data_IF_362722250491
#
_entry.id   IF_362722250491
#
_cell.length_a   1.000
_cell.length_b   1.000
_cell.length_c   1.000
_cell.angle_alpha   90.00
_cell.angle_beta   90.00
_cell.angle_gamma   90.00
#
_symmetry.space_group_name_H-M   'P 1'
#
loop_
_entity.id
_entity.type
_entity.pdbx_description
1 polymer ?
#
# COMPACT_ATOMS: atom_id res chain seq x y z
N UNK A 1 -22.67 -3.93 20.32
CA UNK A 1 -22.06 -2.62 21.10
C UNK A 1 -21.28 -3.10 21.84
N UNK A 2 -20.31 -3.61 21.40
CA UNK A 2 -18.66 -3.70 22.43
C UNK A 2 -17.40 -3.64 21.39
N UNK A 3 -16.86 -3.40 20.17
CA UNK A 3 -16.51 -2.75 19.42
C UNK A 3 -16.30 -1.15 19.43
N UNK A 4 -15.88 -0.71 20.46
CA UNK A 4 -14.97 0.33 20.91
C UNK A 4 -13.99 0.48 22.25
N UNK A 5 -14.16 -0.39 23.05
CA UNK A 5 -13.56 0.09 24.05
C UNK A 5 -11.81 -0.33 24.09
N UNK A 6 -11.24 -1.31 23.05
CA UNK A 6 -10.02 -1.68 22.47
C UNK A 6 -9.42 -0.75 22.05
N UNK A 7 -9.56 -0.16 21.24
CA UNK A 7 -9.08 0.55 20.41
C UNK A 7 -8.84 2.04 20.86
N UNK A 8 -9.71 2.17 21.40
CA UNK A 8 -9.96 3.32 22.81
C UNK A 8 -8.80 3.30 23.55
N UNK A 9 -8.63 2.29 24.13
CA UNK A 9 -8.14 2.20 25.49
C UNK A 9 -6.03 1.90 25.15
N UNK A 10 -5.77 1.64 24.67
CA UNK A 10 -4.58 1.42 23.52
C UNK A 10 -3.53 2.27 22.85
N UNK A 11 -4.42 3.18 22.78
CA UNK A 11 -4.07 4.88 21.75
C UNK A 11 -4.34 5.75 21.97
N UNK A 12 -4.11 6.76 23.21
CA UNK A 12 -4.73 7.84 24.15
C UNK A 12 -5.29 9.20 22.32
N UNK A 13 -6.79 8.85 21.93
CA UNK A 13 -7.25 9.60 21.10
C UNK A 13 -7.72 10.97 21.89
N UNK A 14 -7.11 11.92 21.22
CA UNK A 14 -7.40 12.81 21.58
C UNK A 14 -9.01 13.13 20.87
N UNK A 15 -10.08 13.94 21.56
CA UNK A 15 -11.25 13.83 21.02
C UNK A 15 -11.42 14.56 19.56
N UNK A 16 -12.31 14.05 18.67
CA UNK A 16 -12.61 14.60 17.75
C UNK A 16 -13.13 15.91 17.55
N UNK A 17 -13.33 16.69 18.30
CA UNK A 17 -13.93 17.58 18.32
C UNK A 17 -12.53 18.65 18.85
N UNK A 18 -11.97 18.46 19.50
CA UNK A 18 -10.26 19.07 19.91
C UNK A 18 -9.34 19.23 18.11
N UNK A 19 -9.70 17.73 17.67
CA UNK A 19 -8.92 18.16 16.74
C UNK A 19 -9.88 18.73 15.18
N UNK A 20 -11.10 18.73 15.11
CA UNK A 20 -11.66 18.89 14.04
C UNK A 20 -11.51 21.10 13.96
N UNK A 21 -11.27 21.45 15.00
CA UNK A 21 -10.35 22.60 15.33
C UNK A 21 -9.38 23.05 14.50
N UNK A 22 -8.42 22.39 14.65
CA UNK A 22 -7.12 22.24 14.37
C UNK A 22 -6.84 21.71 12.77
N UNK A 23 -7.94 20.80 12.09
CA UNK A 23 -8.13 20.90 10.82
C UNK A 23 -8.80 21.86 10.16
N UNK A 24 -9.50 22.53 10.67
CA UNK A 24 -10.23 23.85 10.32
C UNK A 24 -8.92 24.71 10.00
N UNK A 25 -8.56 25.09 11.36
CA UNK A 25 -7.47 25.70 11.23
C UNK A 25 -6.36 25.74 9.78
N UNK A 26 -6.15 24.38 9.43
CA UNK A 26 -5.01 23.68 8.11
C UNK A 26 -5.87 24.68 7.12
N UNK A 27 -7.11 24.23 6.90
CA UNK A 27 -8.01 24.58 6.08
C UNK A 27 -7.71 25.86 5.31
N UNK A 28 -8.32 26.63 6.35
CA UNK A 28 -7.74 28.12 6.44
C UNK A 28 -6.47 28.69 6.01
N UNK A 29 -5.41 27.83 6.34
CA UNK A 29 -4.17 28.05 5.81
C UNK A 29 -4.15 27.46 4.29
N UNK A 30 -4.22 25.89 4.05
CA UNK A 30 -4.32 25.78 2.78
C UNK A 30 -5.10 26.45 1.61
N UNK A 31 -6.53 26.97 1.69
CA UNK A 31 -7.00 27.66 1.09
C UNK A 31 -7.88 29.52 1.78
N UNK A 32 -6.80 30.22 1.82
CA UNK A 32 -7.18 31.47 2.40
C UNK A 32 -8.22 32.51 2.08
N UNK A 33 -8.44 32.28 0.25
CA UNK A 33 -9.31 32.70 -0.30
C UNK A 33 -10.85 32.29 0.61
N UNK A 34 -10.97 31.18 1.02
CA UNK A 34 -12.53 30.38 1.39
C UNK A 34 -12.60 30.92 2.84
N UNK A 35 -13.91 31.10 2.96
CA UNK A 35 -14.54 31.29 4.47
C UNK A 35 -14.37 30.23 4.88
N UNK A 36 -14.24 30.09 6.41
CA UNK A 36 -14.55 29.05 7.68
C UNK A 36 -15.42 27.90 7.08
N UNK A 37 -16.74 28.80 6.86
CA UNK A 37 -17.84 28.15 6.57
C UNK A 37 -17.92 27.32 5.34
N UNK A 38 -16.82 27.20 4.59
CA UNK A 38 -16.92 26.68 3.08
C UNK A 38 -16.11 25.25 3.75
N UNK A 39 -16.04 25.02 4.62
CA UNK A 39 -15.05 23.36 4.83
C UNK A 39 -16.05 22.79 6.09
N UNK A 40 -17.00 21.73 4.83
CA UNK A 40 -17.62 20.28 5.96
C UNK A 40 -16.49 19.57 6.19
N UNK A 41 -15.99 19.52 7.75
CA UNK A 41 -15.34 18.31 8.44
C UNK A 41 -16.13 17.58 8.94
N UNK A 42 -15.51 15.95 8.80
CA UNK A 42 -16.34 14.93 9.05
C UNK A 42 -15.51 13.95 9.14
N UNK A 43 -15.29 13.11 10.66
CA UNK A 43 -14.83 11.92 10.26
C UNK A 43 -15.18 10.85 9.83
N UNK A 44 -14.26 10.13 9.19
CA UNK A 44 -14.42 9.05 8.47
C UNK A 44 -13.84 7.43 9.86
N UNK A 45 -14.85 6.18 9.28
CA UNK A 45 -13.52 5.01 9.62
C UNK A 45 -12.30 4.87 8.92
N UNK A 46 -11.65 4.62 9.88
CA UNK A 46 -9.99 4.80 10.12
C UNK A 46 -9.55 4.03 10.59
N UNK A 47 -8.31 3.21 9.90
CA UNK A 47 -7.41 2.06 10.16
C UNK A 47 -6.99 2.48 11.61
N UNK A 48 -5.94 1.01 12.02
CA UNK A 48 -5.22 1.36 13.31
C UNK A 48 -4.04 2.19 13.59
N UNK A 49 -3.52 2.50 12.08
CA UNK A 49 -2.16 3.70 11.73
C UNK A 49 -2.36 4.92 11.41
N UNK A 50 -3.66 5.21 10.75
CA UNK A 50 -3.96 6.57 10.06
C UNK A 50 -5.19 7.33 10.81
N UNK A 51 -5.83 7.72 11.25
CA UNK A 51 -6.72 8.62 11.43
C UNK A 51 -7.27 9.35 9.99
N UNK A 52 -8.37 9.25 9.35
CA UNK A 52 -8.82 9.42 8.57
C UNK A 52 -10.29 10.48 8.43
N UNK A 53 -9.70 11.55 7.81
CA UNK A 53 -10.67 12.53 7.98
C UNK A 53 -11.39 13.93 6.74
N UNK A 54 -12.74 13.31 6.45
CA UNK A 54 -13.70 14.13 5.46
C UNK A 54 -13.12 15.56 5.04
N UNK A 55 -13.19 15.85 4.25
CA UNK A 55 -12.97 17.36 3.94
C UNK A 55 -13.87 17.40 2.83
N UNK A 56 -15.09 18.30 2.89
CA UNK A 56 -16.16 18.85 1.82
C UNK A 56 -15.54 20.19 1.72
N UNK A 57 -15.15 20.92 0.76
CA UNK A 57 -14.93 22.30 0.35
C UNK A 57 -16.45 22.63 -0.62
N UNK A 58 -16.70 24.16 -0.72
CA UNK A 58 -18.03 24.80 -1.07
C UNK A 58 -17.48 26.22 -1.94
N UNK A 59 -16.92 25.92 -3.12
CA UNK A 59 -16.32 27.02 -3.36
C UNK A 59 -17.08 28.08 -3.84
N UNK A 60 -18.07 27.78 -3.51
CA UNK A 60 -19.32 28.85 -3.79
C UNK A 60 -19.29 30.51 -2.34
N UNK A 61 -18.57 30.02 -1.41
CA UNK A 61 -18.14 30.28 0.11
C UNK A 61 -17.12 31.60 -0.54
N UNK A 62 -16.31 31.90 -1.57
CA UNK A 62 -15.30 32.87 -1.26
C UNK A 62 -15.11 34.05 -0.73
N UNK A 63 -14.29 34.32 -0.04
CA UNK A 63 -13.60 35.79 0.69
C UNK A 63 -14.13 37.19 -0.46
N UNK A 64 -14.82 38.40 -0.26
CA UNK A 64 -14.57 39.58 -1.18
C UNK A 64 -13.40 40.13 -0.50
N UNK A 65 -12.78 40.41 -1.69
CA UNK A 65 -11.44 40.74 -1.82
C UNK A 65 -10.59 41.91 -1.15
N UNK A 66 -9.93 42.61 0.02
CA UNK A 66 -10.13 44.16 0.56
C UNK A 66 -8.26 43.98 0.18
N UNK A 67 -7.59 45.15 0.35
CA UNK A 67 -6.61 45.56 0.44
C UNK A 67 -5.72 45.59 1.38
N UNK A 68 -6.38 45.28 2.70
CA UNK A 68 -5.11 44.43 3.60
C UNK A 68 -4.92 43.07 3.27
N UNK A 69 -5.92 41.96 2.61
CA UNK A 69 -5.56 41.08 2.28
C UNK A 69 -5.11 40.66 1.64
N UNK A 70 -5.10 41.49 -0.12
CA UNK A 70 -3.56 41.50 -0.47
C UNK A 70 -2.13 41.67 0.23
N UNK A 71 -2.26 42.65 1.23
CA UNK A 71 -1.06 42.63 1.58
C UNK A 71 -0.58 41.31 2.57
N UNK A 72 -1.32 40.68 2.99
CA UNK A 72 -0.94 39.33 4.04
C UNK A 72 -0.98 38.32 2.81
N UNK A 73 -1.76 38.38 1.71
CA UNK A 73 -1.43 37.51 0.62
C UNK A 73 0.33 37.45 0.23
N UNK A 74 0.76 38.88 0.01
CA UNK A 74 2.39 39.26 -0.23
C UNK A 74 3.40 38.64 0.56
N UNK A 75 2.74 38.98 2.10
CA UNK A 75 3.55 38.59 2.63
C UNK A 75 3.41 36.53 3.18
N UNK A 76 2.53 36.03 3.23
CA UNK A 76 2.39 34.79 3.46
C UNK A 76 3.42 33.81 1.98
N UNK A 77 2.82 34.34 0.92
CA UNK A 77 3.64 33.72 -0.61
C UNK A 77 5.21 33.91 0.01
N UNK A 78 5.68 34.55 0.49
CA UNK A 78 7.45 34.68 1.11
C UNK A 78 7.74 33.51 2.03
N UNK A 79 6.61 33.30 3.18
CA UNK A 79 6.82 32.11 4.24
C UNK A 79 6.48 30.76 3.63
N UNK A 80 5.53 30.87 2.76
CA UNK A 80 4.74 29.40 2.38
C UNK A 80 4.54 29.25 0.79
N UNK A 81 6.21 29.00 0.16
CA UNK A 81 5.63 29.26 -1.33
C UNK A 81 4.98 28.03 -1.99
N UNK A 82 4.50 26.73 -1.11
CA UNK A 82 4.63 26.01 -1.73
C UNK A 82 2.93 25.22 -2.36
N UNK A 83 1.96 26.21 -1.58
CA UNK A 83 0.58 25.97 -1.40
C UNK A 83 -0.50 26.17 -2.02
N UNK A 84 0.05 27.33 -3.31
CA UNK A 84 -1.02 28.17 -4.17
C UNK A 84 -1.72 27.75 -5.18
N UNK A 85 -1.54 26.65 -5.01
CA UNK A 85 -2.25 25.85 -7.14
C UNK A 85 -3.48 24.97 -6.63
N UNK A 86 -3.89 24.70 -5.52
CA UNK A 86 -4.51 23.42 -5.14
C UNK A 86 -5.99 24.32 -5.57
N UNK A 87 -6.77 24.02 -7.11
CA UNK A 87 -8.09 24.00 -7.28
C UNK A 87 -8.92 23.60 -6.02
N UNK A 88 -10.25 24.10 -6.22
CA UNK A 88 -10.96 24.28 -4.98
C UNK A 88 -11.97 23.00 -5.40
N UNK A 89 -11.39 21.84 -4.57
CA UNK A 89 -11.80 20.18 -4.72
C UNK A 89 -13.03 20.06 -3.70
N UNK A 90 -14.17 19.29 -4.57
CA UNK A 90 -15.53 19.10 -3.78
C UNK A 90 -15.10 18.36 -2.63
N UNK A 91 -14.04 17.05 -2.72
CA UNK A 91 -14.28 15.98 -1.57
C UNK A 91 -12.67 15.35 -1.48
N UNK A 92 -12.47 15.80 -0.80
CA UNK A 92 -11.17 15.38 0.40
C UNK A 92 -10.45 14.40 1.63
N UNK A 93 -9.95 13.65 1.63
CA UNK A 93 -9.49 13.01 2.56
C UNK A 93 -7.67 13.70 3.41
N UNK A 94 -8.40 13.68 4.24
CA UNK A 94 -6.97 13.95 5.97
C UNK A 94 -6.39 12.95 6.00
N UNK A 95 -5.00 12.12 5.81
CA UNK A 95 -4.23 11.19 6.45
C UNK A 95 -3.54 11.62 6.98
N UNK A 96 -3.67 11.33 9.05
CA UNK A 96 -2.62 11.72 9.86
C UNK A 96 -1.92 10.44 10.61
N UNK A 97 -0.87 10.27 10.23
CA UNK A 97 -0.37 8.95 11.13
C UNK A 97 -0.74 9.13 12.69
N UNK A 98 -1.30 8.13 13.59
CA UNK A 98 -1.43 7.73 14.71
C UNK A 98 0.12 7.53 14.86
N UNK A 99 1.32 7.07 14.55
CA UNK A 99 2.12 7.20 15.46
C UNK A 99 3.38 8.31 15.16
N UNK A 100 4.73 7.87 15.38
CA UNK A 100 5.63 9.42 15.25
C UNK A 100 6.91 8.69 14.05
N UNK A 101 5.90 9.03 12.83
CA UNK A 101 6.45 8.18 11.77
C UNK A 101 7.06 8.92 11.07
N UNK A 102 8.45 8.24 10.69
CA UNK A 102 9.44 8.24 9.37
C UNK A 102 9.09 7.69 8.42
N UNK A 103 7.73 6.96 8.91
CA UNK A 103 7.08 6.17 7.93
C UNK A 103 6.40 6.50 6.71
N UNK A 104 5.37 7.69 7.16
CA UNK A 104 4.66 8.26 5.87
C UNK A 104 5.53 8.39 5.39
N UNK A 105 6.75 8.95 4.99
CA UNK A 105 7.68 9.41 4.09
C UNK A 105 8.02 8.00 3.02
N UNK A 106 7.91 7.23 3.30
CA UNK A 106 8.15 5.56 2.55
C UNK A 106 6.82 5.51 2.16
N UNK A 107 5.52 5.81 3.11
CA UNK A 107 4.49 5.91 1.89
C UNK A 107 4.07 6.25 1.41
N UNK A 108 4.24 7.30 1.14
CA UNK A 108 3.85 8.90 0.17
C UNK A 108 4.73 8.22 -0.85
N UNK A 109 6.22 8.29 -1.00
CA UNK A 109 6.89 7.88 -2.00
C UNK A 109 6.57 6.55 -2.72
N UNK A 110 5.97 5.33 -2.52
CA UNK A 110 5.28 4.60 -2.80
C UNK A 110 3.96 4.87 -3.85
N UNK A 111 3.29 5.84 -2.55
CA UNK A 111 2.07 6.06 -3.30
C UNK A 111 2.27 7.31 -4.41
N UNK A 112 2.92 7.63 -4.38
CA UNK A 112 3.64 8.97 -5.87
C UNK A 112 4.10 7.98 -6.49
N UNK A 113 4.82 7.05 -6.32
CA UNK A 113 5.10 6.58 -8.14
C UNK A 113 4.62 5.32 -8.40
N UNK A 114 3.77 4.82 -8.07
CA UNK A 114 2.24 4.12 -8.52
C UNK A 114 1.60 4.87 -9.12
N UNK A 115 1.31 6.34 -9.02
CA UNK A 115 0.26 7.36 -9.28
C UNK A 115 1.24 7.85 -10.41
N UNK A 116 3.14 7.94 -10.48
CA UNK A 116 3.21 8.81 -11.90
C UNK A 116 3.28 7.57 -12.92
N UNK A 117 3.16 5.75 -12.42
CA UNK A 117 3.69 5.18 -13.54
C UNK A 117 2.72 4.02 -14.35
N UNK A 118 1.50 4.45 -13.16
CA UNK A 118 0.07 3.49 -13.92
C UNK A 118 -0.91 4.59 -14.30
N UNK A 119 -1.66 3.95 -14.91
CA UNK A 119 -3.44 4.56 -14.90
C UNK A 119 -3.74 4.11 -13.96
N UNK A 120 -3.84 3.20 -13.20
CA UNK A 120 -4.31 2.91 -12.11
C UNK A 120 -5.19 4.11 -11.24
N UNK A 121 -6.26 3.87 -10.86
CA UNK A 121 -7.16 5.05 -10.57
C UNK A 121 -6.69 4.92 -8.57
N UNK A 122 -5.33 5.53 -8.60
CA UNK A 122 -4.89 6.19 -7.49
C UNK A 122 -5.33 7.60 -6.66
N UNK A 123 -5.64 7.81 -5.75
CA UNK A 123 -6.21 8.86 -5.13
C UNK A 123 -4.62 10.34 -5.36
N UNK A 124 -5.07 11.50 -5.72
CA UNK A 124 -3.62 12.22 -6.18
C UNK A 124 -3.56 13.08 -4.54
N UNK A 125 -2.46 13.40 -4.09
CA UNK A 125 -1.60 13.79 -3.35
C UNK A 125 -1.79 15.72 -3.25
N UNK A 126 -2.45 16.73 -2.87
CA UNK A 126 -2.75 18.17 -3.18
C UNK A 126 -1.56 18.41 -2.26
N UNK A 127 -1.71 18.11 -0.79
CA UNK A 127 -0.62 18.79 -0.06
C UNK A 127 -0.53 17.80 1.00
N UNK A 128 0.83 17.91 1.55
CA UNK A 128 1.88 17.02 2.56
C UNK A 128 2.82 18.00 3.35
N UNK A 129 2.32 17.92 4.88
CA UNK A 129 3.85 18.02 5.52
C UNK A 129 4.20 17.24 6.47
N UNK A 130 5.31 16.62 6.10
CA UNK A 130 6.10 15.72 6.99
C UNK A 130 6.69 15.94 8.47
N UNK A 131 6.33 17.17 8.85
CA UNK A 131 6.58 17.77 10.35
C UNK A 131 5.61 17.80 11.00
N UNK A 132 5.86 18.12 12.37
CA UNK A 132 5.36 18.81 13.62
C UNK A 132 4.69 20.08 13.52
N UNK A 133 5.17 21.05 12.67
CA UNK A 133 5.76 22.65 12.46
C UNK A 133 4.65 22.82 11.40
N UNK A 134 3.16 22.25 11.83
CA UNK A 134 2.08 23.16 11.32
C UNK A 134 0.58 22.74 12.07
N UNK A 135 -0.75 23.23 11.55
CA UNK A 135 -1.59 23.58 12.49
C UNK A 135 -2.18 21.82 13.26
N UNK A 136 -1.93 20.70 12.79
CA UNK A 136 -2.52 19.64 13.21
C UNK A 136 -1.11 19.67 14.74
N UNK A 137 0.26 19.52 14.56
CA UNK A 137 0.99 19.41 15.34
C UNK A 137 1.35 18.37 15.17
N UNK A 138 1.19 17.25 13.75
CA UNK A 138 1.70 16.28 13.22
C UNK A 138 2.09 16.33 11.63
N UNK A 139 2.66 14.83 11.35
CA UNK A 139 2.81 15.25 9.64
C UNK A 139 1.01 14.64 9.29
N UNK A 140 0.81 14.94 8.15
CA UNK A 140 -0.14 14.40 7.11
C UNK A 140 0.30 14.61 5.67
N UNK A 141 -1.01 13.99 5.03
CA UNK A 141 -1.06 14.09 3.61
C UNK A 141 -2.47 13.93 3.32
N UNK A 142 -2.69 15.70 2.33
CA UNK A 142 -3.92 15.91 1.89
C UNK A 142 -4.08 15.55 0.42
N UNK A 143 -5.10 14.58 0.32
CA UNK A 143 -5.28 13.68 -0.88
C UNK A 143 -6.85 13.62 -1.62
N UNK A 144 -6.92 13.14 -3.01
CA UNK A 144 -8.45 13.20 -3.56
C UNK A 144 -9.67 12.34 -2.56
N UNK A 145 -10.74 12.44 -2.18
CA UNK A 145 -11.50 11.44 -2.05
C UNK A 145 -11.98 10.52 -3.46
N UNK A 146 -11.64 9.71 -3.35
CA UNK A 146 -12.13 8.89 -4.57
C UNK A 146 -13.71 8.37 -4.36
N UNK A 147 -14.53 8.39 -5.61
CA UNK A 147 -15.64 8.48 -5.62
C UNK A 147 -15.82 6.75 -5.02
N UNK A 148 -17.18 6.06 -5.10
CA UNK A 148 -17.32 4.68 -5.02
C UNK A 148 -17.65 4.12 -3.68
N UNK A 149 -18.05 3.15 -3.36
CA UNK A 149 -18.15 1.93 -2.13
C UNK A 149 -16.93 0.91 -2.17
N UNK A 150 -16.66 0.30 -0.99
CA UNK A 150 -15.89 -0.59 -0.68
C UNK A 150 -16.11 -1.27 -1.11
N UNK A 151 -15.41 -2.32 -1.91
CA UNK A 151 -15.82 -3.63 -2.59
C UNK A 151 -16.19 -4.62 -1.48
N UNK A 152 -15.68 -5.13 -0.77
CA UNK A 152 -16.13 -5.87 0.60
C UNK A 152 -17.17 -5.35 1.38
N UNK A 153 -18.07 -4.16 1.18
CA UNK A 153 -19.03 -3.67 1.45
C UNK A 153 -20.38 -4.22 0.19
N UNK A 154 -19.85 -4.40 -0.98
CA UNK A 154 -20.79 -4.34 -1.98
C UNK A 154 -20.97 -5.28 -2.93
N UNK A 155 -20.13 -6.16 -2.67
CA UNK A 155 -19.51 -7.32 -3.79
C UNK A 155 -21.38 -7.75 -3.77
N UNK A 156 -21.61 -8.54 -2.57
CA UNK A 156 -23.10 -9.50 -2.31
C UNK A 156 -24.43 -8.80 -3.11
N UNK A 157 -24.62 -7.33 -3.68
CA UNK A 157 -25.11 -6.75 -3.95
C UNK A 157 -24.93 -6.92 -5.88
N UNK A 158 -23.91 -7.37 -6.01
CA UNK A 158 -23.66 -7.44 -7.73
C UNK A 158 -24.49 -8.48 -8.07
N UNK A 159 -24.85 -7.89 -8.87
CA UNK A 159 -25.72 -9.44 -10.02
C UNK A 159 -24.22 -10.33 -10.70
N UNK A 160 -24.61 -11.04 -11.62
CA UNK A 160 -23.51 -12.28 -12.04
C UNK A 160 -22.40 -11.40 -13.18
N UNK A 161 -23.48 -10.83 -13.85
CA UNK A 161 -22.44 -10.10 -14.84
C UNK A 161 -21.86 -8.83 -14.46
N UNK A 162 -21.84 -7.79 -13.95
CA UNK A 162 -21.44 -7.54 -12.60
C UNK A 162 -20.43 -7.54 -11.98
N UNK A 163 -20.17 -8.75 -11.22
CA UNK A 163 -19.58 -9.31 -10.62
C UNK A 163 -18.38 -10.11 -12.14
N UNK A 164 -18.69 -10.34 -13.51
CA UNK A 164 -17.84 -10.50 -14.36
C UNK A 164 -16.89 -9.70 -14.70
N UNK A 165 -17.73 -8.29 -15.01
CA UNK A 165 -17.06 -7.05 -15.66
C UNK A 165 -16.10 -6.44 -14.89
N UNK A 166 -16.05 -6.79 -13.19
CA UNK A 166 -15.17 -6.49 -11.89
C UNK A 166 -14.33 -7.12 -12.07
N UNK A 167 -14.26 -8.69 -11.87
CA UNK A 167 -13.47 -9.60 -12.32
C UNK A 167 -11.95 -9.29 -13.67
N UNK A 168 -12.90 -9.04 -14.87
CA UNK A 168 -11.72 -8.53 -15.50
C UNK A 168 -10.99 -7.49 -15.57
N UNK A 169 -11.40 -6.38 -15.28
CA UNK A 169 -11.07 -5.24 -14.55
C UNK A 169 -9.86 -5.74 -13.60
N UNK A 170 -10.21 -6.30 -12.65
CA UNK A 170 -9.31 -6.33 -11.39
C UNK A 170 -7.88 -7.39 -12.01
N UNK A 171 -8.11 -8.22 -13.41
CA UNK A 171 -6.56 -9.04 -13.71
C UNK A 171 -6.21 -7.89 -14.95
N UNK A 172 -6.76 -6.74 -15.47
CA UNK A 172 -6.46 -5.74 -16.09
C UNK A 172 -5.39 -4.87 -14.97
N UNK A 173 -6.10 -4.79 -14.16
CA UNK A 173 -5.59 -3.92 -13.30
C UNK A 173 -4.18 -4.00 -12.65
N UNK A 174 -3.89 -5.84 -12.24
CA UNK A 174 -2.60 -6.27 -11.51
C UNK A 174 -1.87 -6.74 -13.05
N UNK A 175 -2.42 -6.65 -13.98
CA UNK A 175 -0.95 -6.83 -15.44
C UNK A 175 -0.87 -5.45 -15.65
N UNK A 176 -1.44 -4.26 -15.19
CA UNK A 176 -1.06 -3.04 -15.39
C UNK A 176 -0.26 -2.90 -14.57
N UNK A 177 -0.31 -3.07 -13.29
CA UNK A 177 0.79 -3.44 -12.19
C UNK A 177 2.20 -3.92 -12.41
N UNK A 178 1.80 -5.12 -12.87
CA UNK A 178 3.21 -5.99 -13.36
C UNK A 178 4.29 -5.32 -14.63
N UNK A 179 3.70 -4.37 -15.07
CA UNK A 179 4.59 -3.62 -16.08
C UNK A 179 5.40 -2.47 -15.69
N UNK A 180 5.21 -2.60 -14.04
CA UNK A 180 5.88 -1.48 -13.68
C UNK A 180 7.01 -2.32 -12.92
N UNK A 181 8.28 -2.05 -13.29
CA UNK A 181 9.41 -2.35 -12.90
C UNK A 181 11.04 -1.99 -12.64
N UNK A 182 11.67 -2.77 -11.98
CA UNK A 182 13.04 -2.04 -11.56
C UNK A 182 13.94 -2.81 -11.31
N UNK A 183 15.53 -2.98 -11.74
CA UNK A 183 16.62 -3.74 -11.42
C UNK A 183 16.99 -3.83 -9.82
N UNK A 184 16.29 -3.44 -9.52
CA UNK A 184 16.62 -3.09 -7.77
C UNK A 184 15.13 -3.79 -7.14
N UNK A 185 15.32 -4.76 -6.19
CA UNK A 185 14.42 -4.86 -5.31
C UNK A 185 14.10 -3.98 -3.98
N UNK A 186 13.66 -3.68 -3.02
CA UNK A 186 13.23 -3.08 -1.78
C UNK A 186 11.93 -2.11 -2.43
N UNK A 187 12.19 -0.81 -1.26
CA UNK A 187 11.01 0.25 -0.95
C UNK A 187 11.97 1.71 -1.79
N UNK A 188 10.74 1.88 -2.26
CA UNK A 188 10.23 3.35 -2.88
C UNK A 188 11.45 4.70 -1.64
N UNK A 189 12.56 5.04 -2.32
CA UNK A 189 13.08 5.92 -1.22
C UNK A 189 12.11 7.27 -1.09
N UNK A 190 12.09 8.05 0.01
CA UNK A 190 11.77 9.24 0.37
C UNK A 190 11.84 10.45 -0.07
N UNK A 191 13.27 10.60 -0.93
CA UNK A 191 14.00 11.27 -1.79
C UNK A 191 12.70 11.78 -3.42
N UNK A 192 12.10 10.39 -3.38
CA UNK A 192 11.05 10.45 -4.85
C UNK A 192 9.97 11.49 -4.62
N UNK A 193 9.51 11.69 -2.90
CA UNK A 193 8.26 12.78 -2.69
C UNK A 193 8.83 14.33 -3.78
N UNK A 194 10.01 14.75 -3.40
CA UNK A 194 10.48 15.89 -3.83
C UNK A 194 10.59 15.94 -5.83
N UNK A 195 10.61 14.81 -6.11
CA UNK A 195 10.80 14.50 -7.62
C UNK A 195 10.12 15.24 -8.81
N UNK A 196 10.29 16.76 -9.82
CA UNK A 196 9.45 17.14 -10.47
C UNK A 196 9.61 16.37 -11.48
N UNK A 197 8.46 16.57 -12.26
CA UNK A 197 8.47 15.80 -14.01
C UNK A 197 9.95 17.18 -14.66
N UNK A 198 10.40 16.29 -15.40
CA UNK A 198 11.50 16.98 -16.43
C UNK A 198 11.03 18.14 -16.98
N UNK A 199 11.44 19.12 -17.37
CA UNK A 199 11.26 20.33 -17.91
C UNK A 199 10.71 20.28 -19.61
N UNK A 200 10.89 18.65 -20.40
CA UNK A 200 10.21 18.29 -21.26
C UNK A 200 9.27 16.95 -21.23
N UNK A 201 8.33 16.53 -19.95
CA UNK A 201 7.47 16.66 -19.62
C UNK A 201 7.12 14.86 -19.84
N UNK A 202 8.33 13.97 -19.98
CA UNK A 202 8.18 12.97 -20.41
C UNK A 202 8.31 11.55 -19.43
N UNK A 203 8.70 12.04 -18.44
CA UNK A 203 8.67 10.97 -17.21
C UNK A 203 9.45 11.69 -16.26
N UNK A 204 9.71 10.89 -15.04
CA UNK A 204 10.23 11.18 -13.56
C UNK A 204 11.17 10.38 -13.62
N UNK A 205 12.78 10.72 -13.04
CA UNK A 205 13.44 9.88 -13.43
C UNK A 205 13.41 9.12 -11.75
N UNK A 206 13.97 7.89 -12.14
CA UNK A 206 13.91 6.65 -11.87
C UNK A 206 14.41 6.98 -9.98
N UNK A 207 13.18 5.99 -9.16
CA UNK A 207 13.19 5.92 -7.93
C UNK A 207 15.24 5.75 -7.46
N UNK A 208 15.13 6.09 -6.32
CA UNK A 208 16.15 5.23 -5.44
C UNK A 208 15.27 3.97 -4.93
N UNK A 209 15.95 3.21 -4.97
CA UNK A 209 15.37 1.90 -4.39
C UNK A 209 16.14 2.25 -3.15
N UNK A 210 15.75 1.54 -1.83
CA UNK A 210 16.46 1.10 -0.46
C UNK A 210 15.87 -0.54 -0.66
N UNK A 211 16.87 -0.93 0.26
CA UNK A 211 16.70 -2.61 0.75
C UNK A 211 16.01 -2.35 1.64
N UNK A 212 15.00 -3.43 1.75
CA UNK A 212 14.39 -4.13 2.52
C UNK A 212 14.83 -3.94 4.47
N UNK A 213 14.32 -3.26 5.07
CA UNK A 213 14.66 -2.69 6.58
C UNK A 213 15.15 -4.27 7.20
N UNK A 214 15.97 -4.01 8.12
CA UNK A 214 16.70 -4.91 9.08
C UNK A 214 17.12 -4.17 10.41
N UNK A 215 16.30 -4.38 11.71
CA UNK A 215 14.85 -5.18 11.45
C UNK A 215 13.71 -3.64 10.91
N UNK A 216 12.89 -4.40 10.81
CA UNK A 216 11.56 -3.73 10.04
C UNK A 216 11.34 -2.13 11.14
N UNK A 217 11.12 -1.39 10.24
CA UNK A 217 10.72 0.18 11.14
C UNK A 217 10.13 0.64 12.41
N UNK A 218 8.55 -0.63 12.22
CA UNK A 218 7.70 -1.48 13.35
C UNK A 218 8.43 -2.12 14.55
N UNK A 219 9.17 -2.26 14.46
CA UNK A 219 9.55 -3.33 15.51
C UNK A 219 10.42 -2.56 16.70
N UNK A 220 9.73 -2.77 18.02
CA UNK A 220 10.11 -2.37 18.92
C UNK A 220 11.62 -2.11 19.32
N UNK A 221 12.11 -3.25 18.56
CA UNK A 221 13.49 -3.34 19.45
C UNK A 221 14.66 -3.06 18.14
N UNK A 222 15.38 -2.00 18.51
CA UNK A 222 16.44 -1.28 17.55
C UNK A 222 16.66 -0.58 15.99
N UNK A 223 17.76 0.03 16.11
CA UNK A 223 17.53 1.01 14.89
C UNK A 223 17.83 0.18 13.81
N UNK A 224 16.59 0.69 12.99
CA UNK A 224 16.44 0.52 11.87
C UNK A 224 17.41 0.73 10.47
N UNK A 225 18.29 -0.29 9.64
CA UNK A 225 19.17 -0.33 8.79
C UNK A 225 18.66 -0.34 7.43
N UNK A 226 18.91 0.32 6.30
CA UNK A 226 18.43 0.35 5.56
C UNK A 226 19.74 1.58 4.71
N UNK A 227 19.80 0.87 3.10
CA UNK A 227 20.83 1.28 2.55
C UNK A 227 20.66 1.37 0.83
N UNK A 228 20.95 2.15 -0.10
CA UNK A 228 20.22 2.08 -1.42
C UNK A 228 20.79 0.46 -2.08
N UNK A 229 19.55 0.10 -2.48
CA UNK A 229 19.95 -0.83 -3.36
C UNK A 229 20.01 -1.09 -4.51
N UNK A 230 20.99 -2.67 -4.67
CA UNK A 230 21.88 -2.29 -6.30
C UNK A 230 21.20 -3.80 -6.81
N UNK A 231 21.37 -3.61 -8.14
CA UNK A 231 20.55 -4.37 -9.17
C UNK A 231 21.16 -5.85 -8.66
N UNK A 232 20.51 -6.48 -8.59
CA UNK A 232 20.82 -8.18 -7.94
C UNK A 232 19.84 -8.98 -8.80
N UNK A 233 20.28 -10.38 -8.38
CA UNK A 233 18.71 -11.50 -8.45
C UNK A 233 18.04 -11.95 -7.16
N UNK A 234 17.12 -12.55 -7.83
CA UNK A 234 16.08 -13.07 -6.27
C UNK A 234 16.90 -13.83 -5.16
N UNK A 235 17.87 -14.27 -6.14
CA UNK A 235 18.38 -15.42 -5.33
C UNK A 235 19.47 -14.66 -4.12
N UNK A 236 20.40 -13.62 -4.67
CA UNK A 236 21.21 -12.65 -4.41
C UNK A 236 20.46 -11.85 -3.36
N UNK A 237 19.11 -11.31 -3.30
CA UNK A 237 18.32 -10.95 -2.76
C UNK A 237 17.77 -11.67 -1.20
N UNK A 238 17.47 -12.64 -1.83
CA UNK A 238 17.04 -13.75 -0.75
C UNK A 238 18.04 -14.01 0.30
N UNK A 239 19.31 -14.20 0.16
CA UNK A 239 20.77 -14.47 0.60
C UNK A 239 21.12 -13.63 1.54
N UNK A 240 21.26 -12.02 0.71
CA UNK A 240 21.81 -11.13 1.30
C UNK A 240 20.45 -10.48 2.77
N UNK A 241 18.96 -10.61 2.55
CA UNK A 241 18.67 -10.23 3.41
C UNK A 241 18.46 -11.39 4.54
N UNK A 242 18.87 -12.43 4.61
CA UNK A 242 18.39 -13.48 5.18
C UNK A 242 20.15 -13.09 6.60
N UNK A 243 20.85 -13.07 5.51
CA UNK A 243 22.32 -12.92 6.09
C UNK A 243 22.03 -11.26 7.16
N UNK A 244 21.74 -10.17 6.47
CA UNK A 244 21.40 -9.16 7.47
C UNK A 244 20.81 -9.16 8.79
N UNK A 245 19.73 -10.30 8.61
CA UNK A 245 19.08 -10.79 9.69
C UNK A 245 19.90 -11.30 10.58
N UNK A 246 20.64 -12.41 10.01
CA UNK A 246 21.59 -12.98 11.46
C UNK A 246 22.83 -12.24 11.36
N UNK A 247 23.56 -11.19 11.08
CA UNK A 247 24.02 -10.04 11.28
C UNK A 247 23.56 -9.50 12.26
N UNK A 248 22.30 -8.99 12.12
CA UNK A 248 21.70 -8.11 13.31
C UNK A 248 21.50 -8.72 14.93
N UNK A 249 20.94 -9.81 14.23
CA UNK A 249 20.53 -11.29 15.46
C UNK A 249 21.87 -11.52 16.50
N UNK A 250 23.04 -11.55 15.72
CA UNK A 250 24.27 -12.01 16.34
C UNK A 250 24.82 -10.66 17.20
N UNK A 251 24.34 -9.14 16.07
CA UNK A 251 24.46 -8.10 17.45
C UNK A 251 23.59 -7.81 18.14
N UNK A 252 22.77 -8.11 18.17
CA UNK A 252 21.67 -7.53 19.53
C UNK A 252 21.46 -8.46 20.69
N UNK A 253 21.33 -9.95 19.93
CA UNK A 253 21.14 -11.09 21.09
C UNK A 253 22.39 -12.31 20.88
N UNK A 254 23.40 -11.83 20.56
CA UNK A 254 25.00 -13.25 20.67
C UNK A 254 24.55 -14.44 19.67
N UNK A 255 23.51 -14.46 18.97
CA UNK A 255 23.49 -15.74 17.89
C UNK A 255 22.26 -15.44 17.30
N UNK A 256 22.25 -15.89 16.33
CA UNK A 256 21.09 -16.24 14.90
C UNK A 256 20.43 -17.14 15.28
N UNK A 257 19.07 -17.11 14.88
CA UNK A 257 17.58 -18.00 15.00
C UNK A 257 18.57 -19.06 14.07
N UNK A 258 18.40 -20.60 14.41
CA UNK A 258 19.32 -21.58 13.16
C UNK A 258 18.08 -21.76 12.11
N UNK A 259 16.78 -21.18 12.49
CA UNK A 259 15.77 -21.17 11.56
C UNK A 259 16.20 -20.38 9.98
N UNK A 260 17.12 -19.27 9.95
CA UNK A 260 17.50 -18.36 8.81
C UNK A 260 18.63 -18.98 8.38
N UNK A 261 19.06 -20.60 8.38
CA UNK A 261 19.91 -21.05 7.72
C UNK A 261 18.88 -22.49 6.67
N UNK A 262 17.68 -22.84 7.29
CA UNK A 262 17.13 -23.54 6.43
C UNK A 262 15.86 -22.72 5.20
N UNK A 263 16.09 -21.27 5.68
CA UNK A 263 15.50 -20.32 4.55
C UNK A 263 16.29 -19.96 3.20
N UNK A 264 17.84 -19.52 3.74
CA UNK A 264 18.95 -19.89 3.03
C UNK A 264 19.03 -21.25 2.29
N UNK A 265 18.99 -22.59 2.60
CA UNK A 265 19.04 -24.00 2.21
C UNK A 265 17.83 -23.49 0.99
N UNK A 266 16.56 -23.80 1.43
CA UNK A 266 15.74 -23.04 0.37
C UNK A 266 15.90 -22.56 -0.65
N UNK A 267 16.31 -21.49 -0.18
CA UNK A 267 16.47 -20.27 -1.52
C UNK A 267 17.32 -20.94 -2.52
N UNK A 268 18.48 -21.40 -2.38
CA UNK A 268 19.58 -22.33 -3.13
C UNK A 268 18.69 -23.13 -3.96
N UNK A 269 18.48 -24.70 -2.82
CA UNK A 269 17.71 -25.16 -4.12
C UNK A 269 16.55 -24.70 -4.90
N UNK A 270 15.47 -23.58 -4.50
CA UNK A 270 14.75 -23.05 -5.57
C UNK A 270 15.33 -22.35 -6.65
N UNK A 271 16.45 -21.63 -6.13
CA UNK A 271 17.15 -21.47 -7.20
C UNK A 271 18.20 -22.12 -8.70
N UNK A 272 18.35 -23.25 -7.83
CA UNK A 272 19.01 -24.54 -8.56
C UNK A 272 18.03 -25.40 -9.53
N UNK A 273 16.48 -24.90 -8.75
CA UNK A 273 15.44 -25.51 -9.88
C UNK A 273 14.82 -24.57 -10.90
N UNK A 274 15.62 -23.16 -11.05
CA UNK A 274 15.21 -22.44 -11.86
C UNK A 274 13.99 -21.64 -11.85
N UNK A 275 14.05 -21.57 -10.40
CA UNK A 275 11.98 -21.29 -10.40
C UNK A 275 12.59 -19.33 -10.05
N UNK A 276 13.99 -18.76 -9.75
CA UNK A 276 13.61 -17.31 -10.10
C UNK A 276 14.12 -16.85 -11.58
N UNK A 277 12.79 -15.88 -11.86
CA UNK A 277 13.36 -15.23 -12.77
C UNK A 277 14.49 -13.90 -12.81
N UNK A 278 15.21 -13.56 -13.11
CA UNK A 278 16.10 -12.61 -13.27
C UNK A 278 16.13 -11.27 -14.46
N UNK A 279 15.17 -11.12 -14.66
CA UNK A 279 14.62 -9.94 -15.76
C UNK A 279 14.27 -8.81 -14.79
N UNK A 280 13.98 -8.49 -13.52
CA UNK A 280 13.82 -7.62 -12.49
C UNK A 280 12.59 -7.70 -11.52
N UNK A 281 12.85 -6.66 -10.85
CA UNK A 281 11.32 -6.85 -10.17
C UNK A 281 10.01 -5.60 -10.21
N UNK A 282 9.41 -6.31 -9.81
CA UNK A 282 8.10 -5.80 -10.30
C UNK A 282 7.40 -4.62 -8.87
N UNK A 283 6.60 -3.62 -8.99
CA UNK A 283 5.72 -3.31 -8.49
C UNK A 283 4.72 -3.82 -7.63
N UNK A 284 4.57 -4.17 -6.37
CA UNK A 284 3.63 -5.09 -5.64
C UNK A 284 3.19 -4.33 -4.39
N UNK A 285 1.43 -4.65 -4.35
CA UNK A 285 0.81 -3.96 -3.56
C UNK A 285 0.94 -5.14 -2.08
N UNK A 286 1.55 -5.21 -1.38
CA UNK A 286 1.17 -6.22 -0.21
C UNK A 286 0.31 -6.09 0.54
N UNK A 287 -0.98 -5.64 0.22
CA UNK A 287 -2.17 -5.47 1.21
C UNK A 287 -3.33 -5.31 0.09
N UNK A 288 -3.46 -6.26 -1.13
CA UNK A 288 -4.45 -6.56 -2.40
C UNK A 288 -5.35 -6.83 -1.48
N UNK A 289 -6.64 -6.40 -0.80
CA UNK A 289 -7.92 -7.08 -0.36
C UNK A 289 -9.06 -6.20 -0.98
N UNK A 290 -10.34 -7.19 -0.68
CA UNK A 290 -11.61 -5.96 -1.49
C UNK A 290 -11.74 -4.71 -0.57
N UNK A 291 -11.26 -5.11 0.88
CA UNK A 291 -11.40 -3.61 1.78
C UNK A 291 -10.35 -1.98 1.30
N UNK A 292 -9.57 -2.76 0.56
CA UNK A 292 -8.59 -1.70 -0.06
C UNK A 292 -9.01 -1.10 -1.93
N UNK A 293 -10.63 -1.60 -2.45
CA UNK A 293 -11.12 -1.69 -3.51
C UNK A 293 -11.99 -0.29 -3.46
N UNK A 294 -12.19 0.75 -4.11
CA UNK A 294 -13.19 1.30 -4.36
C UNK A 294 -13.94 0.79 -5.79
N UNK A 295 -15.55 0.75 -5.70
CA UNK A 295 -16.11 0.29 -7.01
C UNK A 295 -17.31 1.11 -7.11
N UNK A 296 -18.05 1.42 -8.08
CA UNK A 296 -19.18 2.08 -8.43
C UNK A 296 -19.51 1.08 -9.86
N UNK A 297 -20.97 0.72 -9.75
CA UNK A 297 -22.05 0.67 -10.47
C UNK A 297 -22.41 1.62 -11.75
N UNK A 298 -21.83 1.65 -12.69
CA UNK A 298 -22.45 2.28 -13.83
C UNK A 298 -23.76 1.94 -14.69
N UNK A 299 -24.11 0.65 -15.04
CA UNK A 299 -24.98 0.36 -15.28
C UNK A 299 -25.78 -1.15 -14.58
N UNK A 300 -26.78 -2.16 -15.21
CA UNK A 300 -26.83 -3.40 -15.06
C UNK A 300 -26.03 -4.09 -15.26
N UNK A 301 -25.02 -4.24 -15.87
CA UNK A 301 -23.39 -4.79 -16.53
C UNK A 301 -22.30 -4.21 -16.21
N UNK A 302 -21.93 -2.99 -15.94
CA UNK A 302 -20.50 -2.86 -15.25
C UNK A 302 -20.40 -2.29 -14.24
N UNK A 303 -19.76 -2.84 -13.64
CA UNK A 303 -18.99 -2.09 -12.37
C UNK A 303 -17.50 -1.43 -12.53
N UNK A 304 -17.00 -0.31 -12.26
CA UNK A 304 -16.05 0.32 -12.61
C UNK A 304 -14.77 0.09 -10.94
N UNK A 305 -13.94 -0.29 -11.13
CA UNK A 305 -12.65 0.14 -10.39
C UNK A 305 -12.65 2.05 -9.94
N UNK A 306 -13.30 2.25 -9.57
CA UNK A 306 -12.82 3.92 -8.83
C UNK A 306 -11.58 3.94 -7.61
N UNK A 307 -11.08 3.31 -7.44
CA UNK A 307 -10.19 3.25 -6.41
C UNK A 307 -9.27 2.09 -6.14
N UNK A 308 -8.01 2.09 -6.03
CA UNK A 308 -6.97 1.11 -5.41
C UNK A 308 -6.41 2.19 -4.17
N UNK A 309 -6.45 2.14 -3.16
CA UNK A 309 -6.07 2.60 -2.00
C UNK A 309 -5.23 1.45 -1.18
N UNK A 310 -4.54 2.36 -0.10
CA UNK A 310 -3.32 1.54 0.97
C UNK A 310 -2.23 0.96 0.18
N UNK A 311 -1.71 1.82 -0.44
CA UNK A 311 0.05 1.98 -1.29
C UNK A 311 0.82 1.66 -0.36
N UNK A 312 0.68 2.06 1.25
CA UNK A 312 1.62 2.52 2.22
C UNK A 312 2.82 1.21 2.47
N UNK A 313 2.20 0.12 1.87
CA UNK A 313 2.72 -1.19 1.56
C UNK A 313 3.74 -1.79 0.17
N UNK A 314 3.64 -0.64 -0.65
CA UNK A 314 4.23 -0.66 -1.95
C UNK A 314 5.87 -0.77 -1.94
N UNK A 315 6.39 -2.02 -2.64
CA UNK A 315 7.73 -2.24 -2.98
C UNK A 315 7.63 -2.80 -4.47
N UNK A 316 9.38 -3.11 -4.73
CA UNK A 316 9.62 -3.79 -5.63
C UNK A 316 10.18 -5.33 -5.19
N UNK A 317 9.39 -6.28 -5.61
CA UNK A 317 9.85 -7.95 -4.96
C UNK A 317 9.96 -8.42 -6.48
N UNK A 318 10.33 -9.73 -6.19
CA UNK A 318 10.42 -11.07 -7.21
C UNK A 318 8.46 -10.94 -8.24
N UNK A 319 8.77 -11.42 -9.47
CA UNK A 319 7.40 -11.65 -10.19
C UNK A 319 6.40 -12.39 -9.18
N UNK A 320 6.50 -13.43 -8.69
CA UNK A 320 5.89 -14.18 -8.45
C UNK A 320 4.92 -13.70 -6.77
N UNK A 321 6.01 -12.50 -6.37
CA UNK A 321 4.87 -11.67 -5.15
C UNK A 321 3.98 -10.74 -6.20
N UNK A 322 3.79 -10.53 -7.29
CA UNK A 322 3.20 -9.67 -8.06
C UNK A 322 2.02 -10.43 -8.30
N UNK A 323 2.05 -11.82 -8.37
CA UNK A 323 1.05 -12.90 -9.21
C UNK A 323 0.22 -13.36 -7.67
N UNK A 324 -0.03 -12.96 -6.66
CA UNK A 324 -0.92 -13.67 -5.06
C UNK A 324 -2.19 -13.49 -5.98
N UNK A 325 -3.06 -14.55 -6.04
CA UNK A 325 -4.22 -14.58 -6.85
C UNK A 325 -5.51 -13.78 -5.79
N UNK A 326 -5.73 -12.81 -6.59
CA UNK A 326 -7.17 -12.36 -4.97
C UNK A 326 -8.44 -13.42 -4.87
N UNK A 327 -8.15 -13.88 -4.41
CA UNK A 327 -8.39 -15.41 -4.07
C UNK A 327 -10.49 -14.97 -3.47
N UNK A 328 -10.31 -13.86 -3.10
CA UNK A 328 -11.66 -12.83 -2.13
C UNK A 328 -12.71 -13.10 -3.66
N UNK A 329 -12.41 -13.00 -4.84
CA UNK A 329 -13.44 -12.82 -5.97
C UNK A 329 -14.08 -14.12 -6.19
N UNK A 330 -13.37 -15.29 -5.75
CA UNK A 330 -13.98 -16.58 -6.24
C UNK A 330 -14.02 -17.62 -4.44
N UNK A 331 -13.49 -17.12 -3.62
CA UNK A 331 -13.76 -18.07 -2.48
C UNK A 331 -14.56 -17.63 -1.27
N UNK A 332 -15.26 -18.82 -0.74
CA UNK A 332 -16.13 -18.15 0.14
C UNK A 332 -15.54 -16.93 1.40
N UNK A 333 -16.38 -16.52 1.65
CA UNK A 333 -15.95 -15.23 3.09
C UNK A 333 -15.77 -16.03 4.42
N UNK A 334 -15.43 -17.14 4.70
CA UNK A 334 -15.78 -17.89 5.67
C UNK A 334 -14.30 -18.83 5.51
N UNK A 335 -14.09 -18.82 4.50
CA UNK A 335 -12.68 -19.96 4.42
C UNK A 335 -11.72 -18.04 4.95
N UNK A 336 -10.16 -19.14 4.86
CA UNK A 336 -9.07 -18.41 5.11
C UNK A 336 -8.35 -17.64 3.92
N UNK A 337 -9.02 -16.63 3.84
CA UNK A 337 -8.02 -16.29 2.30
C UNK A 337 -6.86 -15.99 2.59
N UNK A 338 -5.45 -16.29 3.60
CA UNK A 338 -4.64 -15.88 4.09
C UNK A 338 -3.77 -17.30 3.51
N UNK A 339 -4.75 -18.63 2.87
CA UNK A 339 -4.30 -19.75 2.66
C UNK A 339 -4.10 -19.94 1.40
N UNK A 340 -3.38 -19.53 0.72
CA UNK A 340 -3.12 -19.86 -0.35
C UNK A 340 -2.93 -20.92 -1.65
N UNK A 341 -2.98 -22.22 -1.04
CA UNK A 341 -2.94 -23.85 -1.52
C UNK A 341 -4.49 -23.83 -2.40
N UNK A 342 -5.76 -23.24 -1.87
CA UNK A 342 -6.84 -23.15 -1.67
C UNK A 342 -7.23 -22.31 -3.32
N UNK A 343 -6.21 -21.80 -4.05
CA UNK A 343 -6.38 -20.66 -5.10
C UNK A 343 -6.91 -21.81 -6.32
N UNK A 344 -5.93 -22.72 -6.14
CA UNK A 344 -5.90 -23.11 -7.71
C UNK A 344 -7.50 -24.41 -7.97
N UNK A 345 -8.07 -24.35 -6.64
CA UNK A 345 -9.56 -25.37 -6.84
C UNK A 345 -10.55 -24.50 -7.02
N UNK A 346 -11.36 -25.42 -7.74
CA UNK A 346 -12.49 -24.54 -8.67
C UNK A 346 -13.50 -24.67 -7.48
N UNK A 347 -14.32 -23.87 -7.97
CA UNK A 347 -15.19 -23.62 -6.74
C UNK A 347 -16.51 -24.17 -7.29
N UNK A 348 -17.41 -24.87 -6.52
CA UNK A 348 -18.55 -26.08 -6.81
C UNK A 348 -19.77 -25.10 -7.41
N UNK A 349 -20.08 -23.64 -7.10
CA UNK A 349 -21.11 -23.15 -7.76
C UNK A 349 -21.03 -22.70 -9.23
N UNK A 350 -21.26 -22.89 -9.95
CA UNK A 350 -20.88 -22.39 -11.33
C UNK A 350 -21.09 -20.90 -12.44
N UNK A 351 -21.89 -20.06 -11.07
CA UNK A 351 -21.17 -18.65 -11.41
C UNK A 351 -20.15 -18.27 -11.02
N UNK A 352 -19.46 -18.99 -9.98
CA UNK A 352 -18.37 -18.36 -9.04
C UNK A 352 -17.21 -19.01 -9.67
N UNK A 353 -17.51 -20.28 -10.44
CA UNK A 353 -16.23 -20.73 -11.58
C UNK A 353 -16.39 -20.12 -12.81
N UNK A 354 -17.26 -19.57 -13.53
CA UNK A 354 -17.59 -18.68 -14.24
C UNK A 354 -16.50 -17.36 -13.98
N UNK A 355 -16.71 -16.97 -12.73
CA UNK A 355 -15.49 -15.57 -12.43
C UNK A 355 -13.96 -15.90 -12.30
N UNK A 356 -13.73 -17.14 -11.55
CA UNK A 356 -11.82 -17.63 -11.65
C UNK A 356 -11.63 -18.13 -13.00
N UNK A 357 -12.57 -18.77 -13.82
CA UNK A 357 -12.26 -18.64 -15.53
C UNK A 357 -12.43 -17.53 -16.03
N UNK A 358 -12.92 -17.03 -15.84
CA UNK A 358 -12.66 -14.83 -16.36
C UNK A 358 -11.49 -14.19 -15.75
N UNK A 359 -11.34 -14.49 -14.80
CA UNK A 359 -10.33 -13.87 -14.18
C UNK A 359 -8.73 -14.21 -14.92
N UNK A 360 -8.50 -15.82 -14.83
CA UNK A 360 -7.38 -16.67 -15.43
C UNK A 360 -7.46 -16.52 -16.90
N UNK A 361 -8.37 -15.82 -17.98
CA UNK A 361 -8.41 -15.89 -18.89
C UNK A 361 -7.58 -14.66 -19.72
N UNK A 362 -7.85 -13.64 -18.57
CA UNK A 362 -7.52 -11.99 -18.68
C UNK A 362 -5.75 -12.16 -18.23
N UNK A 363 -5.20 -12.87 -17.07
CA UNK A 363 -4.11 -12.82 -16.64
C UNK A 363 -3.32 -13.77 -17.29
N UNK A 364 -3.79 -15.05 -18.03
CA UNK A 364 -3.05 -15.71 -18.69
C UNK A 364 -2.18 -16.88 -17.94
N UNK A 365 -1.88 -17.55 -18.68
CA UNK A 365 -1.11 -18.41 -18.19
C UNK A 365 0.30 -18.56 -17.12
N UNK A 366 0.87 -17.55 -17.72
CA UNK A 366 2.49 -17.18 -16.99
C UNK A 366 1.77 -16.67 -15.90
N UNK A 367 1.18 -15.89 -15.25
CA UNK A 367 0.16 -15.32 -14.06
C UNK A 367 0.26 -16.60 -13.56
N UNK A 368 -0.36 -17.45 -13.86
CA UNK A 368 -1.02 -18.85 -13.44
C UNK A 368 -0.48 -20.03 -12.88
N UNK A 369 1.08 -19.52 -13.49
CA UNK A 369 1.83 -20.45 -12.96
C UNK A 369 2.66 -20.25 -12.04
N UNK A 370 2.87 -18.71 -11.68
CA UNK A 370 3.42 -18.34 -10.36
C UNK A 370 2.54 -18.07 -9.02
N UNK A 371 0.93 -17.56 -9.62
CA UNK A 371 -0.14 -17.76 -8.68
C UNK A 371 -0.36 -19.54 -7.87
N UNK A 372 -0.43 -20.39 -8.42
CA UNK A 372 -0.66 -21.46 -8.04
C UNK A 372 0.54 -22.58 -7.68
N UNK A 373 1.04 -22.05 -8.74
CA UNK A 373 2.42 -24.00 -8.55
C UNK A 373 3.13 -23.51 -6.81
N UNK A 374 2.81 -24.82 -6.10
CA UNK A 374 2.98 -25.11 -4.98
C UNK A 374 4.33 -24.53 -4.24
N UNK A 375 5.47 -24.47 -5.18
CA UNK A 375 6.50 -23.88 -4.99
C UNK A 375 6.88 -22.15 -4.83
N UNK A 376 5.80 -21.69 -5.57
CA UNK A 376 5.86 -20.18 -5.56
C UNK A 376 4.76 -19.43 -4.50
N UNK A 377 3.98 -20.38 -3.72
CA UNK A 377 3.03 -19.82 -2.96
C UNK A 377 4.27 -19.83 -1.13
N UNK A 378 5.21 -21.40 -1.25
CA UNK A 378 6.46 -20.88 -0.28
C UNK A 378 6.99 -19.93 -0.85
N UNK A 379 7.57 -19.59 -1.84
CA UNK A 379 7.96 -18.56 -2.44
C UNK A 379 7.92 -17.29 -1.50
N UNK A 380 6.52 -17.07 -2.09
CA UNK A 380 5.73 -16.05 -1.21
C UNK A 380 6.34 -15.82 0.13
N UNK A 381 5.78 -16.62 0.65
CA UNK A 381 6.15 -16.73 2.43
C UNK A 381 7.40 -16.57 2.87
N UNK A 382 8.54 -17.22 1.66
CA UNK A 382 9.96 -16.74 2.14
C UNK A 382 10.23 -15.31 1.94
N UNK A 383 9.81 -14.49 0.67
CA UNK A 383 9.99 -13.47 0.63
C UNK A 383 9.27 -12.56 2.02
N UNK A 384 7.90 -12.65 2.45
CA UNK A 384 7.65 -12.97 3.70
C UNK A 384 8.36 -12.70 4.69
N UNK A 385 9.14 -13.50 5.06
CA UNK A 385 10.02 -13.83 6.17
C UNK A 385 11.33 -12.81 5.83
N UNK A 386 11.37 -12.92 4.94
CA UNK A 386 13.18 -11.96 3.85
C UNK A 386 12.80 -10.56 4.58
N UNK A 387 11.30 -10.07 4.57
CA UNK A 387 11.26 -8.63 5.02
C UNK A 387 10.93 -8.28 6.26
N UNK A 388 10.02 -9.46 6.80
CA UNK A 388 9.35 -9.24 8.27
C UNK A 388 10.34 -9.41 9.49
N UNK A 389 11.23 -10.57 9.00
CA UNK A 389 12.56 -10.97 10.32
C UNK A 389 11.54 -11.95 11.36
N UNK A 390 11.83 -12.74 11.61
CA UNK A 390 11.02 -13.21 13.45
C UNK A 390 11.39 -12.69 14.81
N UNK A 391 10.77 -12.14 15.13
CA UNK A 391 10.38 -11.42 16.50
C UNK A 391 9.57 -11.67 17.42
N UNK A 392 8.31 -12.27 16.92
CA UNK A 392 7.14 -12.78 17.02
C UNK A 392 7.38 -14.28 16.94
N UNK A 393 7.03 -15.22 18.31
CA UNK A 393 6.52 -16.55 18.47
C UNK A 393 5.60 -17.09 17.26
N UNK A 394 4.82 -16.10 16.84
CA UNK A 394 3.82 -16.33 15.33
C UNK A 394 5.00 -16.38 14.17
N UNK A 395 5.57 -15.66 13.79
CA UNK A 395 6.72 -15.40 12.97
C UNK A 395 7.80 -16.60 12.51
N UNK A 396 8.12 -17.24 13.93
CA UNK A 396 9.10 -18.38 14.37
C UNK A 396 7.94 -19.67 13.65
N UNK A 397 6.69 -19.57 14.02
CA UNK A 397 5.81 -20.69 13.44
C UNK A 397 5.58 -21.01 12.34
N UNK A 398 5.16 -19.56 11.42
CA UNK A 398 5.38 -19.08 10.26
C UNK A 398 6.20 -19.79 9.07
N UNK A 399 7.24 -19.51 9.54
CA UNK A 399 9.14 -20.08 9.00
C UNK A 399 8.89 -21.44 9.08
N UNK A 400 8.66 -22.22 10.82
CA UNK A 400 8.83 -23.47 10.90
C UNK A 400 8.10 -24.71 9.51
N UNK A 401 6.46 -23.58 9.59
CA UNK A 401 5.82 -24.14 8.12
C UNK A 401 6.18 -23.90 6.89
N UNK A 402 6.75 -23.02 6.64
CA UNK A 402 7.14 -22.85 5.21
C UNK A 402 8.56 -24.14 5.00
N UNK A 403 9.43 -24.89 6.23
CA UNK A 403 10.89 -25.44 6.31
C UNK A 403 9.49 -26.70 5.76
N UNK A 404 8.45 -27.29 6.84
CA UNK A 404 7.73 -28.31 7.13
C UNK A 404 7.18 -28.37 5.69
N UNK A 405 6.63 -27.66 4.74
CA UNK A 405 5.81 -27.41 3.49
C UNK A 405 6.55 -28.16 2.51
N UNK A 406 7.56 -27.09 2.65
CA UNK A 406 9.08 -27.31 1.26
C UNK A 406 9.69 -29.14 1.34
N UNK A 407 9.69 -29.84 2.63
CA UNK A 407 10.40 -30.80 3.23
C UNK A 407 9.09 -31.84 2.62
N UNK A 408 7.77 -31.21 2.62
CA UNK A 408 6.37 -32.21 2.15
C UNK A 408 6.72 -32.45 0.79
N UNK A 409 6.80 -30.84 -0.12
CA UNK A 409 7.06 -30.87 -1.19
C UNK A 409 8.16 -31.95 -2.14
N UNK A 410 9.19 -31.94 -0.91
CA UNK A 410 10.94 -32.41 -1.76
C UNK A 410 11.20 -33.29 -0.51
N UNK A 411 10.76 -34.26 -0.42
CA UNK A 411 11.42 -35.14 0.33
C UNK A 411 12.75 -36.03 -0.27
#
# INVERSE_FOLDING_TARGET
SDVSMESTAKYEQEPFETHQARVARLCERLWPSLKPEAFEIHRMKGGVYNRIIGITTHPSLAKTWTLEWFIELLLRKLRFPTYWHLKDPSQLILRIPRGDDTQIAFDIAAFRYVADHTNLPVPKIHALDLTSNNALGKPYSLQDRLPGRCLIDAWDEFNHTQKLSLVREMGKALLELQSVTNPCAGIVGPKYIGTKRSFFGLRKPNPEILQFEVPRRDTPTGETTTSAAKPQTTLELLLTQFQRFCDWEEANWGAPEPLWANLMMIAVKMGDMGLFEDQGFYFCHMDLHARNILVQVVDDTTVEISGILDWDSGIFGPKFLSCAPPMWLWLPEDVDHEDETLAEDDPEDPETLELKEAFEEIVGGEFLRYAYKPEYIIARRLMVAAMSGMFQPADEEAVEKIIQDWEELHP
#
